data_IF_838177547589
#
_entry.id   IF_838177547589
#
_cell.length_a   1.000
_cell.length_b   1.000
_cell.length_c   1.000
_cell.angle_alpha   90.00
_cell.angle_beta   90.00
_cell.angle_gamma   90.00
#
_symmetry.space_group_name_H-M   'P 1'
#
loop_
_entity.id
_entity.type
_entity.pdbx_description
1 polymer ?
#
# COMPACT_ATOMS: atom_id res chain seq x y z
N UNK A 1 -25.23 -16.45 -7.94
CA UNK A 1 -25.93 -15.56 -7.85
C UNK A 1 -26.09 -15.44 -6.67
N UNK A 2 -26.33 -14.24 -5.65
CA UNK A 2 -26.80 -14.40 -4.55
C UNK A 2 -27.38 -12.88 -4.66
N UNK A 3 -28.49 -12.92 -3.51
CA UNK A 3 -28.79 -11.77 -3.11
C UNK A 3 -28.94 -11.43 -1.92
N UNK A 4 -28.34 -9.62 -1.20
CA UNK A 4 -27.69 -9.84 -0.44
C UNK A 4 -29.12 -8.32 0.04
N UNK A 5 -29.47 -8.85 1.26
CA UNK A 5 -30.89 -7.70 1.75
C UNK A 5 -30.03 -6.54 2.41
N UNK A 6 -31.23 -5.28 1.81
CA UNK A 6 -31.01 -4.40 2.42
C UNK A 6 -30.55 -4.35 3.77
N UNK A 7 -30.06 -3.47 4.98
CA UNK A 7 -29.99 -3.97 6.10
C UNK A 7 -31.30 -3.43 7.06
N UNK A 8 -32.18 -4.03 7.87
CA UNK A 8 -32.88 -3.67 8.36
C UNK A 8 -32.94 -2.39 8.82
N UNK A 9 -31.54 -2.35 9.19
CA UNK A 9 -31.79 -1.09 10.55
C UNK A 9 -30.59 0.48 9.35
N UNK A 10 -31.00 1.30 9.58
CA UNK A 10 -30.14 2.99 8.89
C UNK A 10 -28.63 2.49 9.46
N UNK A 11 -27.76 2.06 8.66
CA UNK A 11 -26.23 2.48 9.15
C UNK A 11 -25.91 4.14 9.28
N UNK A 12 -25.27 4.42 10.63
CA UNK A 12 -25.06 5.57 11.14
C UNK A 12 -24.08 6.53 10.01
N UNK A 13 -23.77 5.73 9.28
CA UNK A 13 -22.33 5.84 7.95
C UNK A 13 -23.72 6.82 6.67
N UNK A 14 -24.30 6.23 6.66
CA UNK A 14 -25.72 6.76 5.64
C UNK A 14 -26.71 7.91 6.20
N UNK A 15 -27.02 8.94 5.10
CA UNK A 15 -28.17 9.60 5.56
C UNK A 15 -29.18 9.45 5.23
N UNK A 16 -30.53 9.30 5.59
CA UNK A 16 -31.82 8.53 5.51
C UNK A 16 -32.20 8.72 3.93
N UNK A 17 -31.61 9.78 3.28
CA UNK A 17 -32.58 9.85 1.59
C UNK A 17 -31.83 8.81 1.14
N UNK A 18 -30.78 8.65 1.28
CA UNK A 18 -29.98 7.50 0.16
C UNK A 18 -30.15 6.31 1.07
N UNK A 19 -30.16 6.07 2.39
CA UNK A 19 -30.80 4.70 2.77
C UNK A 19 -32.18 4.54 2.00
N UNK A 20 -33.11 5.36 2.20
CA UNK A 20 -34.59 4.52 1.40
C UNK A 20 -34.56 4.88 0.23
N UNK A 21 -33.62 5.32 -0.30
CA UNK A 21 -32.76 5.54 -2.25
C UNK A 21 -32.58 3.59 -2.39
N UNK A 22 -32.00 2.98 -1.79
CA UNK A 22 -31.23 1.82 -1.93
C UNK A 22 -32.03 0.56 -2.07
N UNK A 23 -31.90 -0.35 -2.87
CA UNK A 23 -32.67 -1.56 -3.04
C UNK A 23 -33.33 -1.94 -2.67
N UNK A 24 -34.04 -3.40 -2.23
CA UNK A 24 -34.67 -3.95 -1.38
C UNK A 24 -33.35 -5.36 -0.80
N UNK A 25 -33.05 -5.22 -2.11
CA UNK A 25 -32.21 -6.43 -2.26
C UNK A 25 -30.85 -6.50 -3.03
N UNK A 26 -29.33 -6.32 -3.30
CA UNK A 26 -28.04 -6.19 -4.13
C UNK A 26 -27.99 -7.69 -4.15
N UNK A 27 -28.38 -7.50 -6.56
CA UNK A 27 -27.65 -9.04 -6.78
C UNK A 27 -26.34 -8.93 -6.84
N UNK A 28 -25.25 -9.77 -6.32
CA UNK A 28 -23.93 -9.74 -6.24
C UNK A 28 -23.53 -11.43 -6.63
N UNK A 29 -22.17 -11.76 -7.67
CA UNK A 29 -21.66 -12.66 -7.70
C UNK A 29 -21.02 -13.03 -6.55
N UNK A 30 -20.77 -13.95 -6.03
CA UNK A 30 -19.68 -14.78 -5.65
C UNK A 30 -18.97 -15.70 -6.04
N UNK A 31 -17.15 -15.99 -5.76
CA UNK A 31 -16.66 -16.70 -6.16
C UNK A 31 -15.70 -16.69 -5.41
N UNK A 32 -15.46 -18.22 -5.96
CA UNK A 32 -14.42 -18.71 -4.81
C UNK A 32 -12.79 -19.10 -5.53
N UNK A 33 -12.46 -18.43 -5.18
CA UNK A 33 -10.80 -18.28 -6.23
C UNK A 33 -9.93 -19.24 -5.09
N UNK A 34 -9.09 -20.25 -5.69
CA UNK A 34 -8.28 -20.69 -5.27
C UNK A 34 -6.75 -20.42 -5.04
N UNK A 35 -6.10 -19.94 -4.35
CA UNK A 35 -4.71 -19.65 -4.35
C UNK A 35 -3.65 -20.57 -4.01
N UNK A 36 -3.20 -20.82 -5.21
CA UNK A 36 -1.65 -21.83 -5.38
C UNK A 36 -0.85 -21.10 -5.37
N UNK A 37 -0.65 -20.19 -4.37
CA UNK A 37 1.14 -19.40 -4.63
C UNK A 37 0.96 -20.03 -3.00
N UNK A 38 2.41 -20.88 -3.24
CA UNK A 38 3.30 -21.21 -1.90
C UNK A 38 3.59 -20.09 -1.19
N UNK A 39 3.48 -19.90 0.09
CA UNK A 39 3.23 -19.44 1.28
C UNK A 39 2.27 -18.42 1.57
N UNK A 40 1.36 -19.26 1.04
CA UNK A 40 0.18 -18.15 1.62
C UNK A 40 -1.08 -19.13 1.98
N UNK A 41 -1.16 -18.43 3.13
CA UNK A 41 -2.12 -18.98 4.48
C UNK A 41 -3.52 -19.49 3.98
N UNK A 42 -4.30 -18.62 3.13
CA UNK A 42 -5.31 -18.78 2.49
C UNK A 42 -5.39 -19.36 1.42
N UNK A 43 -5.88 -20.32 1.14
CA UNK A 43 -6.27 -21.71 0.45
C UNK A 43 -7.17 -21.06 -0.78
N UNK A 44 -7.91 -20.46 0.06
CA UNK A 44 -9.64 -20.00 -0.76
C UNK A 44 -9.89 -18.84 -0.50
N UNK A 45 -10.44 -18.01 -1.79
CA UNK A 45 -11.05 -16.46 -1.37
C UNK A 45 -11.87 -16.78 -2.14
N UNK A 46 -13.04 -16.17 -0.91
CA UNK A 46 -14.59 -15.79 -1.75
C UNK A 46 -14.56 -14.20 -2.07
N UNK A 47 -14.43 -13.82 -3.68
CA UNK A 47 -14.40 -12.46 -4.37
C UNK A 47 -15.79 -12.49 -4.12
N UNK A 48 -16.64 -11.30 -4.10
CA UNK A 48 -17.70 -10.51 -4.35
C UNK A 48 -17.47 -9.41 -5.17
N UNK A 49 -18.63 -9.62 -5.91
CA UNK A 49 -18.91 -8.32 -7.17
C UNK A 49 -20.17 -8.22 -7.56
N UNK A 50 -20.21 -6.91 -8.41
CA UNK A 50 -21.71 -6.31 -8.75
C UNK A 50 -21.29 -6.68 -10.55
N UNK A 51 -20.11 -7.20 -10.86
CA UNK A 51 -20.16 -7.95 -12.15
C UNK A 51 -20.88 -9.23 -12.32
N UNK A 52 -21.92 -9.30 -12.53
CA UNK A 52 -22.82 -10.25 -12.47
C UNK A 52 -22.27 -10.87 -13.73
N UNK A 53 -22.34 -11.07 -14.87
CA UNK A 53 -22.20 -11.77 -16.17
C UNK A 53 -21.07 -12.38 -16.27
N UNK A 54 -21.20 -13.54 -16.56
CA UNK A 54 -19.94 -14.80 -16.29
C UNK A 54 -19.17 -14.62 -17.13
N UNK A 55 -20.07 -14.38 -18.66
CA UNK A 55 -19.71 -14.56 -20.47
C UNK A 55 -18.46 -13.51 -20.55
N UNK A 56 -19.24 -12.13 -19.97
CA UNK A 56 -18.10 -10.82 -19.82
C UNK A 56 -17.12 -10.49 -19.10
N UNK A 57 -17.23 -11.23 -17.98
CA UNK A 57 -16.69 -11.07 -16.90
C UNK A 57 -16.44 -12.48 -16.73
N UNK A 58 -15.08 -13.13 -16.98
CA UNK A 58 -14.82 -14.55 -16.68
C UNK A 58 -14.08 -14.61 -14.91
N UNK A 59 -14.12 -15.95 -15.05
CA UNK A 59 -14.26 -16.08 -13.10
C UNK A 59 -11.92 -15.83 -13.05
N UNK A 60 -11.55 -16.20 -14.34
CA UNK A 60 -10.13 -15.75 -14.45
C UNK A 60 -9.78 -13.93 -13.82
N UNK A 61 -9.96 -13.22 -14.82
CA UNK A 61 -10.31 -11.79 -14.67
C UNK A 61 -10.51 -11.27 -13.42
N UNK A 62 -11.86 -11.91 -12.98
CA UNK A 62 -12.21 -11.26 -11.70
C UNK A 62 -10.92 -11.58 -10.41
N UNK A 63 -10.28 -12.77 -10.61
CA UNK A 63 -9.44 -13.13 -9.70
C UNK A 63 -8.05 -12.58 -9.78
N UNK A 64 -7.79 -12.03 -10.59
CA UNK A 64 -6.23 -11.11 -11.09
C UNK A 64 -6.67 -9.35 -11.03
N UNK A 65 -8.01 -8.98 -11.03
CA UNK A 65 -8.38 -8.11 -10.70
C UNK A 65 -8.56 -7.97 -9.03
N UNK A 66 -8.92 -8.79 -8.86
CA UNK A 66 -8.83 -8.80 -7.14
C UNK A 66 -7.58 -9.27 -6.49
N UNK A 67 -6.82 -9.70 -6.83
CA UNK A 67 -4.69 -9.74 -6.93
C UNK A 67 -4.52 -8.23 -7.03
N UNK A 68 -4.98 -7.84 -8.06
CA UNK A 68 -4.19 -5.87 -8.47
C UNK A 68 -4.81 -5.24 -7.41
N UNK A 69 -5.69 -5.61 -6.41
CA UNK A 69 -5.95 -4.61 -5.49
C UNK A 69 -4.95 -4.61 -4.78
N UNK A 70 -3.92 -5.50 -4.92
CA UNK A 70 -3.14 -5.43 -3.79
C UNK A 70 -2.15 -4.15 -4.21
N UNK A 71 -1.92 -4.12 -5.06
CA UNK A 71 -0.84 -2.59 -6.08
C UNK A 71 -1.29 -1.79 -5.17
N UNK A 72 -2.97 -1.25 -4.42
CA UNK A 72 -3.00 -0.16 -3.96
C UNK A 72 -2.13 0.06 -2.56
N UNK A 73 -2.06 -0.73 -1.76
CA UNK A 73 -1.42 -1.38 -0.78
C UNK A 73 0.20 -0.54 -0.59
N UNK A 74 0.77 -1.19 -1.47
CA UNK A 74 1.67 -1.03 -2.37
C UNK A 74 1.87 0.90 -2.53
N UNK A 75 0.79 0.89 -3.38
CA UNK A 75 1.06 2.60 -3.66
C UNK A 75 0.73 3.66 -2.58
N UNK A 76 -0.07 3.11 -1.55
CA UNK A 76 -0.22 3.71 -0.05
C UNK A 76 1.01 3.94 0.48
N UNK A 77 1.74 2.60 0.53
CA UNK A 77 3.33 2.73 1.33
C UNK A 77 4.47 3.43 0.70
N UNK A 78 3.94 3.57 -0.59
CA UNK A 78 4.97 4.39 -1.69
C UNK A 78 4.89 5.63 -0.78
N UNK A 79 3.35 6.00 -1.02
CA UNK A 79 3.18 7.72 -0.32
C UNK A 79 3.41 7.94 0.97
N UNK A 80 2.74 6.64 1.68
CA UNK A 80 3.51 7.27 3.08
C UNK A 80 4.44 7.03 3.73
N UNK A 81 5.22 5.97 3.15
CA UNK A 81 6.30 5.64 3.82
C UNK A 81 7.25 6.13 3.41
N UNK A 82 7.69 5.65 1.49
CA UNK A 82 8.69 6.40 1.00
C UNK A 82 8.99 7.63 0.78
N UNK A 83 7.83 8.42 0.53
CA UNK A 83 7.82 9.68 0.44
C UNK A 83 7.60 10.29 2.14
N UNK A 84 7.13 9.59 2.79
CA UNK A 84 7.07 10.05 3.98
C UNK A 84 5.75 11.16 4.12
N UNK A 85 4.66 10.90 3.88
CA UNK A 85 3.75 11.88 4.42
C UNK A 85 2.79 10.96 5.62
N UNK A 86 3.50 10.03 6.22
CA UNK A 86 2.78 9.71 7.47
C UNK A 86 3.42 10.79 8.25
N UNK A 87 4.02 11.78 8.57
CA UNK A 87 4.48 12.78 8.76
C UNK A 87 4.15 13.99 8.47
N UNK A 88 3.12 14.63 8.56
CA UNK A 88 2.40 15.60 8.25
C UNK A 88 2.72 17.39 8.92
N UNK A 89 3.75 18.19 8.38
CA UNK A 89 4.14 18.87 9.10
C UNK A 89 3.51 20.07 9.27
N UNK A 90 2.40 20.44 8.34
CA UNK A 90 1.26 21.36 8.53
C UNK A 90 0.19 21.32 9.55
N UNK A 91 0.19 22.61 10.54
CA UNK A 91 -0.64 22.36 11.54
C UNK A 91 -2.34 22.94 10.89
N UNK A 92 -2.85 23.71 10.30
CA UNK A 92 -3.84 24.36 9.93
C UNK A 92 -4.47 23.44 8.80
N UNK A 93 -5.99 22.90 9.24
CA UNK A 93 -6.76 22.10 8.09
C UNK A 93 -6.23 22.09 6.82
N UNK A 94 -6.50 23.34 6.15
CA UNK A 94 -6.15 23.82 4.71
C UNK A 94 -4.93 23.54 4.11
N UNK A 95 -3.70 23.89 4.79
CA UNK A 95 -2.05 23.52 4.58
C UNK A 95 -1.81 22.10 4.92
N UNK A 96 -2.77 21.59 5.87
CA UNK A 96 -2.57 19.92 5.84
C UNK A 96 -3.47 18.84 4.66
N UNK A 97 -4.41 19.98 3.84
CA UNK A 97 -4.70 19.32 2.65
C UNK A 97 -3.91 19.53 1.51
N UNK A 98 -3.54 20.97 1.47
CA UNK A 98 -1.84 21.41 0.28
C UNK A 98 -1.01 20.41 0.25
N UNK A 99 -0.51 19.77 1.70
CA UNK A 99 0.29 19.14 1.76
C UNK A 99 0.13 17.48 1.21
N UNK A 100 -1.39 17.56 1.47
CA UNK A 100 -1.40 15.65 1.24
C UNK A 100 -1.70 15.85 -0.36
N UNK A 101 -2.51 16.89 -0.81
CA UNK A 101 -2.39 17.05 -1.69
C UNK A 101 -0.82 16.95 -3.11
N UNK A 102 0.04 17.39 -2.37
CA UNK A 102 1.28 17.75 -3.06
C UNK A 102 1.55 16.64 -3.06
N UNK A 103 1.93 16.11 -1.89
CA UNK A 103 2.35 14.24 -1.72
C UNK A 103 1.63 13.34 -3.11
N UNK A 104 0.44 13.89 -3.17
CA UNK A 104 -0.27 12.69 -4.36
C UNK A 104 0.10 13.28 -5.69
N UNK A 105 0.56 14.80 -5.97
CA UNK A 105 0.28 15.27 -7.04
C UNK A 105 2.19 14.67 -7.48
N UNK A 106 2.96 14.42 -6.57
CA UNK A 106 4.75 14.10 -6.56
C UNK A 106 4.42 12.56 -6.91
N UNK A 107 3.63 12.02 -6.60
CA UNK A 107 3.52 10.30 -6.32
C UNK A 107 3.27 10.11 -8.63
N UNK A 108 2.36 11.65 -8.61
CA UNK A 108 1.68 10.75 -9.74
C UNK A 108 2.69 11.26 -10.72
N UNK A 109 3.43 12.39 -10.97
CA UNK A 109 4.66 12.57 -11.44
C UNK A 109 5.81 11.47 -11.51
N UNK A 110 6.32 10.98 -10.44
CA UNK A 110 7.36 10.36 -10.28
C UNK A 110 6.69 8.80 -10.95
N UNK A 111 5.62 8.29 -11.02
CA UNK A 111 5.02 7.29 -11.56
C UNK A 111 4.65 7.30 -13.36
N UNK A 112 4.79 8.80 -13.42
CA UNK A 112 4.67 9.22 -15.29
C UNK A 112 6.08 8.90 -15.58
N UNK A 113 7.16 8.97 -14.46
CA UNK A 113 8.55 9.38 -15.34
C UNK A 113 8.83 7.67 -15.23
N UNK A 114 8.39 7.36 -14.19
CA UNK A 114 8.68 5.87 -13.81
C UNK A 114 8.00 4.66 -15.50
N UNK A 115 6.78 5.24 -16.14
CA UNK A 115 5.45 5.05 -17.18
C UNK A 115 6.68 5.02 -18.76
N UNK A 116 7.76 6.11 -18.54
CA UNK A 116 7.98 6.70 -19.31
C UNK A 116 9.44 6.03 -19.95
N UNK A 117 10.30 5.46 -18.46
CA UNK A 117 11.36 4.98 -18.65
C UNK A 117 10.86 3.60 -18.75
N UNK A 118 9.79 2.88 -18.50
CA UNK A 118 9.32 1.70 -18.80
C UNK A 118 8.93 1.12 -20.54
N UNK A 119 8.36 2.56 -21.00
CA UNK A 119 8.06 2.33 -22.21
C UNK A 119 9.30 2.55 -23.04
N UNK A 120 10.31 3.28 -22.85
CA UNK A 120 11.65 2.96 -23.67
C UNK A 120 12.28 1.66 -23.44
N UNK A 121 12.15 0.88 -22.65
CA UNK A 121 12.91 -0.03 -22.79
C UNK A 121 11.90 -1.47 -22.61
N UNK A 122 10.81 -1.49 -23.03
CA UNK A 122 9.40 -3.02 -22.91
C UNK A 122 9.59 -3.03 -21.41
N UNK A 123 9.21 -2.32 -20.79
CA UNK A 123 9.56 -3.57 -19.50
C UNK A 123 7.80 -2.69 -18.66
N UNK A 124 7.44 -3.66 -17.77
CA UNK A 124 6.22 -3.78 -16.96
C UNK A 124 6.26 -2.27 -15.73
N UNK A 125 5.78 -1.18 -16.01
CA UNK A 125 5.97 -0.14 -15.07
C UNK A 125 6.08 -0.40 -13.63
N UNK A 126 5.31 -1.19 -12.97
CA UNK A 126 5.40 -1.60 -11.84
C UNK A 126 6.28 -2.81 -11.73
N UNK A 127 7.41 -3.06 -12.54
CA UNK A 127 8.60 -4.36 -12.56
C UNK A 127 9.75 -2.86 -11.95
N UNK A 128 9.47 -1.47 -11.88
CA UNK A 128 10.32 -0.43 -11.68
C UNK A 128 10.72 -0.07 -10.42
N UNK A 129 11.54 -0.31 -9.37
CA UNK A 129 11.79 0.54 -7.94
C UNK A 129 11.23 1.85 -7.76
N UNK A 130 10.07 1.90 -6.84
CA UNK A 130 9.64 3.13 -6.78
C UNK A 130 10.51 4.19 -5.89
N UNK A 131 11.03 3.19 -4.67
CA UNK A 131 12.36 3.71 -4.03
C UNK A 131 13.41 4.38 -4.80
N UNK A 132 14.00 3.26 -5.51
CA UNK A 132 14.75 3.83 -7.36
C UNK A 132 14.88 4.63 -7.65
N UNK A 133 13.30 4.90 -7.86
CA UNK A 133 12.86 5.82 -9.11
C UNK A 133 13.47 7.32 -8.26
N UNK A 134 12.69 7.59 -7.22
CA UNK A 134 12.60 8.54 -6.16
C UNK A 134 14.15 8.93 -5.80
N UNK A 135 14.98 8.28 -5.74
CA UNK A 135 16.04 8.65 -5.25
C UNK A 135 17.16 8.91 -6.46
N UNK A 136 16.75 8.22 -7.98
CA UNK A 136 17.64 8.93 -8.68
C UNK A 136 17.08 10.36 -9.43
N UNK A 137 16.03 10.86 -9.21
CA UNK A 137 15.43 11.87 -9.72
C UNK A 137 15.72 12.71 -8.53
N UNK A 138 16.65 12.77 -7.51
CA UNK A 138 16.98 13.70 -6.03
C UNK A 138 18.41 14.04 -6.77
N UNK A 139 19.14 12.50 -7.43
CA UNK A 139 20.18 12.66 -7.38
C UNK A 139 20.47 13.65 -8.86
N UNK A 140 19.60 13.11 -9.92
CA UNK A 140 19.71 14.16 -11.21
C UNK A 140 19.13 15.08 -11.21
N UNK A 141 18.13 15.61 -10.52
CA UNK A 141 17.73 17.28 -10.34
C UNK A 141 19.08 18.19 -10.22
N UNK A 142 20.21 17.58 -9.34
CA UNK A 142 20.92 18.72 -9.41
C UNK A 142 21.79 18.81 -10.40
N UNK A 143 21.63 17.96 -11.17
CA UNK A 143 22.35 17.43 -12.42
C UNK A 143 21.63 18.16 -13.28
N UNK A 144 20.34 18.38 -13.54
CA UNK A 144 19.56 18.79 -14.45
C UNK A 144 19.36 20.32 -14.10
N UNK A 145 19.60 21.13 -13.06
CA UNK A 145 19.77 22.54 -12.39
C UNK A 145 21.12 23.00 -13.02
N UNK A 146 22.42 21.83 -12.97
CA UNK A 146 23.53 23.14 -13.08
C UNK A 146 23.82 22.59 -14.82
N UNK A 147 22.77 21.78 -15.51
CA UNK A 147 22.77 21.92 -16.99
C UNK A 147 22.25 22.43 -17.64
N UNK A 148 21.06 23.05 -17.33
CA UNK A 148 19.84 24.26 -17.01
C UNK A 148 20.08 25.45 -18.62
N UNK A 149 21.83 25.66 -17.80
CA UNK A 149 21.93 26.79 -19.15
C UNK A 149 22.53 26.36 -20.26
N UNK A 150 23.09 24.89 -20.44
CA UNK A 150 23.90 24.40 -21.63
C UNK A 150 22.52 23.62 -22.72
N UNK A 151 21.32 24.23 -22.74
CA UNK A 151 20.23 24.43 -23.86
C UNK A 151 19.39 23.01 -23.62
N UNK A 152 18.33 23.19 -24.74
CA UNK A 152 17.17 21.83 -24.73
C UNK A 152 18.18 20.68 -25.36
N UNK A 153 19.05 20.18 -26.30
CA UNK A 153 19.57 19.32 -26.20
C UNK A 153 20.41 18.65 -25.13
N UNK A 154 20.93 19.18 -24.63
CA UNK A 154 21.83 18.39 -23.49
C UNK A 154 21.08 18.03 -22.15
N UNK A 155 19.88 19.24 -21.81
CA UNK A 155 18.85 18.63 -21.15
C UNK A 155 18.10 16.82 -21.17
N UNK A 156 17.99 17.30 -22.37
CA UNK A 156 16.95 16.09 -23.35
C UNK A 156 18.11 14.63 -22.97
N UNK A 157 19.31 15.08 -23.24
CA UNK A 157 20.32 13.93 -23.25
C UNK A 157 20.35 13.47 -21.58
N UNK A 158 20.53 14.37 -20.44
CA UNK A 158 20.02 13.81 -19.18
C UNK A 158 19.32 13.35 -18.75
N UNK A 159 17.56 13.45 -19.62
CA UNK A 159 16.62 13.52 -19.16
C UNK A 159 16.74 11.84 -20.02
N UNK A 160 16.88 11.38 -20.56
CA UNK A 160 17.11 9.96 -21.62
C UNK A 160 18.01 9.38 -20.81
N UNK A 161 19.51 9.77 -20.47
CA UNK A 161 20.36 9.03 -18.85
C UNK A 161 19.48 8.61 -17.46
N UNK A 162 18.45 9.50 -17.10
CA UNK A 162 17.73 9.25 -16.06
C UNK A 162 16.56 7.94 -16.21
N UNK A 163 15.76 8.16 -17.36
CA UNK A 163 14.90 6.96 -18.08
C UNK A 163 15.58 5.94 -17.84
N UNK A 164 16.96 5.70 -18.57
CA UNK A 164 18.04 4.32 -18.33
C UNK A 164 18.07 4.09 -17.06
N UNK A 165 18.84 4.88 -16.64
CA UNK A 165 18.73 4.81 -15.09
C UNK A 165 17.52 4.61 -14.23
N UNK A 166 16.53 4.89 -14.39
CA UNK A 166 14.86 4.15 -13.71
C UNK A 166 14.82 2.84 -13.78
N UNK A 167 14.75 2.76 -15.34
CA UNK A 167 14.54 1.40 -15.79
C UNK A 167 15.28 0.18 -15.75
N UNK A 168 16.44 0.43 -14.90
CA UNK A 168 17.92 -0.34 -14.20
C UNK A 168 17.46 -0.90 -12.97
N UNK A 169 16.75 -0.04 -12.79
CA UNK A 169 16.28 0.12 -11.23
C UNK A 169 14.93 -1.17 -10.84
N UNK A 170 14.95 -2.28 -11.29
CA UNK A 170 14.05 -3.26 -11.29
C UNK A 170 13.85 -3.74 -9.40
N UNK A 171 12.56 -4.15 -9.45
CA UNK A 171 12.37 -4.65 -7.95
C UNK A 171 12.74 -6.46 -8.23
N UNK A 172 13.10 -7.12 -7.21
CA UNK A 172 13.93 -7.99 -7.59
C UNK A 172 12.69 -9.40 -7.58
N UNK A 173 12.64 -9.85 -8.54
CA UNK A 173 11.59 -11.27 -9.05
C UNK A 173 12.26 -12.01 -7.83
N UNK A 174 11.79 -12.85 -6.77
CA UNK A 174 11.39 -13.72 -6.00
C UNK A 174 10.50 -14.42 -6.23
N UNK A 175 10.09 -15.74 -7.20
CA UNK A 175 9.26 -16.22 -7.09
C UNK A 175 8.27 -17.05 -5.87
N UNK A 176 9.88 -17.86 -5.27
CA UNK A 176 9.73 -18.85 -4.57
C UNK A 176 10.14 -18.53 -3.32
N UNK A 177 9.78 -17.23 -2.80
CA UNK A 177 10.19 -16.65 -1.72
C UNK A 177 9.29 -17.06 -0.80
N UNK A 178 9.13 -17.89 0.44
CA UNK A 178 8.53 -18.64 1.59
C UNK A 178 9.15 -17.82 2.79
N UNK A 179 8.58 -16.84 3.41
CA UNK A 179 8.77 -16.74 4.66
C UNK A 179 7.82 -16.80 5.54
N UNK A 180 7.94 -17.89 6.27
CA UNK A 180 7.24 -18.34 7.30
C UNK A 180 6.88 -17.26 8.19
N UNK A 181 5.40 -16.79 8.67
CA UNK A 181 4.69 -15.89 9.15
C UNK A 181 4.62 -16.38 10.83
N UNK A 182 5.75 -16.60 11.37
CA UNK A 182 5.83 -16.90 12.74
C UNK A 182 5.53 -15.66 13.45
N UNK A 183 4.88 -15.61 14.41
CA UNK A 183 4.45 -14.61 15.22
C UNK A 183 5.34 -14.66 16.55
N UNK A 184 6.89 -13.40 16.45
CA UNK A 184 7.34 -13.31 17.52
C UNK A 184 7.08 -13.08 18.64
N UNK A 185 6.81 -14.35 19.17
CA UNK A 185 6.44 -13.93 21.23
C UNK A 185 7.10 -12.87 21.47
N UNK A 186 6.24 -11.96 22.06
CA UNK A 186 6.53 -10.82 22.64
C UNK A 186 7.65 -11.38 23.63
N UNK A 187 8.57 -10.57 24.41
CA UNK A 187 9.12 -10.56 25.92
C UNK A 187 8.05 -10.73 26.74
N UNK A 188 7.72 -11.71 27.95
CA UNK A 188 7.04 -11.18 28.82
C UNK A 188 7.30 -10.37 29.18
N UNK A 189 6.19 -8.96 29.24
CA UNK A 189 6.31 -7.79 30.11
C UNK A 189 6.63 -8.24 31.66
N UNK A 190 7.31 -7.20 32.22
CA UNK A 190 7.65 -7.89 33.59
C UNK A 190 6.35 -7.21 34.05
N UNK A 191 5.87 -8.12 35.44
CA UNK A 191 4.79 -7.35 35.85
C UNK A 191 4.18 -6.17 36.51
N UNK A 192 3.51 -5.95 36.20
CA UNK A 192 3.26 -3.91 37.09
C UNK A 192 3.33 -4.27 38.77
N UNK A 193 4.31 -3.65 39.20
CA UNK A 193 4.57 -3.04 40.47
C UNK A 193 2.88 -3.02 40.98
N UNK A 194 2.24 -3.85 41.60
CA UNK A 194 1.20 -4.09 42.78
C UNK A 194 1.54 -3.22 43.88
N UNK A 195 2.92 -3.28 44.13
CA UNK A 195 3.14 -2.78 45.23
C UNK A 195 4.38 -1.80 45.71
N UNK A 196 4.19 -0.72 46.34
CA UNK A 196 5.85 -0.10 46.36
C UNK A 196 7.34 -0.74 46.60
N UNK A 197 8.10 -0.50 45.76
CA UNK A 197 8.93 -1.01 45.55
C UNK A 197 10.43 -1.49 47.00
N UNK A 198 9.81 -0.38 48.39
CA UNK A 198 10.44 -0.94 49.23
C UNK A 198 9.90 -1.64 50.00
N UNK A 199 8.78 -2.29 49.92
CA UNK A 199 7.49 -3.15 50.45
C UNK A 199 8.21 -4.66 49.68
N UNK A 200 8.16 -4.64 48.13
CA UNK A 200 8.42 -5.65 47.70
C UNK A 200 9.75 -6.12 48.02
N UNK A 201 10.95 -5.05 47.90
CA UNK A 201 12.57 -5.36 48.51
C UNK A 201 12.23 -6.20 49.85
N UNK A 202 11.69 -5.70 50.86
CA UNK A 202 11.46 -5.99 52.18
C UNK A 202 10.64 -7.37 51.96
N UNK A 203 9.93 -8.21 51.56
CA UNK A 203 8.82 -9.61 51.28
C UNK A 203 10.16 -10.13 50.54
N UNK A 204 11.00 -9.68 49.40
CA UNK A 204 11.72 -10.63 48.75
C UNK A 204 13.12 -11.04 49.54
N UNK A 205 13.26 -10.17 51.07
CA UNK A 205 14.73 -10.16 52.00
C UNK A 205 14.13 -11.03 52.72
N UNK A 206 12.65 -11.27 53.04
CA UNK A 206 11.98 -12.19 53.65
C UNK A 206 11.84 -13.57 53.17
N UNK A 207 12.35 -13.97 52.16
CA UNK A 207 12.17 -15.30 51.07
C UNK A 207 10.63 -15.62 50.17
N UNK A 208 9.95 -14.41 50.34
CA UNK A 208 8.34 -14.46 50.19
C UNK A 208 8.37 -14.56 48.54
N UNK A 209 7.97 -15.43 47.71
CA UNK A 209 7.73 -15.47 46.65
C UNK A 209 7.34 -14.19 45.95
N UNK A 210 7.22 -13.82 44.92
CA UNK A 210 6.61 -12.34 44.09
C UNK A 210 6.16 -12.64 42.82
N UNK A 211 4.98 -13.23 43.18
CA UNK A 211 4.51 -13.66 41.36
C UNK A 211 3.37 -12.64 40.81
#
# INVERSE_FOLDING_TARGET
MVRWPNPSHKPDTIDRRSYNALPEFLEVRELRVRVKQKGFRTKTLVVVTTLCDPETYAKSDLADLYRARWNHELDLRSIKSVMHMDVLRCQSPELVRKEVWTHILAYNLIRAIMAQAAMKHDLEPRTISFKGALRLLEEFQRLLDYQASRGAAHRQRCYSMLLDCIAAHQVADRPDRFEPRLRKRRPKHYAYLRKPRRVIKSEMAKGITII
#
